data_IF_405954944416
#
_entry.id   IF_405954944416
#
_cell.length_a   1.000
_cell.length_b   1.000
_cell.length_c   1.000
_cell.angle_alpha   90.00
_cell.angle_beta   90.00
_cell.angle_gamma   90.00
#
_symmetry.space_group_name_H-M   'P 1'
#
loop_
_entity.id
_entity.type
_entity.pdbx_description
1 polymer ?
#
# COMPACT_ATOMS: atom_id res chain seq x y z
N UNK A 1 2.54 -7.44 -18.37
CA UNK A 1 1.75 -6.19 -18.53
C UNK A 1 0.75 -6.49 -17.34
N UNK A 2 0.82 -4.98 -17.05
CA UNK A 2 -0.06 -5.46 -15.60
C UNK A 2 -1.41 -4.39 -15.73
N UNK A 3 -2.26 -4.30 -15.27
CA UNK A 3 -3.49 -3.08 -15.81
C UNK A 3 -3.47 -2.13 -14.82
N UNK A 4 -2.65 -2.01 -13.10
CA UNK A 4 -2.09 -0.90 -12.54
C UNK A 4 -0.55 -1.33 -11.79
N UNK A 5 -0.31 -0.41 -11.70
CA UNK A 5 1.06 0.39 -11.21
C UNK A 5 0.85 1.21 -9.84
N UNK A 6 1.42 0.59 -8.92
CA UNK A 6 1.47 1.46 -7.71
C UNK A 6 2.66 1.75 -7.40
N UNK A 7 3.40 3.17 -7.40
CA UNK A 7 4.51 3.56 -6.85
C UNK A 7 4.22 4.33 -5.65
N UNK A 8 5.21 3.83 -4.86
CA UNK A 8 5.02 3.91 -2.96
C UNK A 8 4.34 3.02 -2.69
N UNK A 9 5.22 1.94 -1.79
CA UNK A 9 4.86 0.97 -0.67
C UNK A 9 4.45 1.56 0.94
N UNK A 10 4.26 2.37 0.85
CA UNK A 10 3.73 3.02 1.90
C UNK A 10 2.35 2.23 2.69
N UNK A 11 1.73 2.80 3.67
CA UNK A 11 0.07 2.17 3.91
C UNK A 11 -0.71 2.21 3.05
N UNK A 12 -0.72 3.28 2.76
CA UNK A 12 -1.77 3.32 1.80
C UNK A 12 -1.76 2.95 -0.09
N UNK A 13 -0.08 2.67 -0.17
CA UNK A 13 0.16 2.32 -1.99
C UNK A 13 -0.19 0.65 -1.57
N UNK A 14 0.54 -0.29 -0.34
CA UNK A 14 0.14 -1.88 0.00
C UNK A 14 -1.58 -2.19 0.08
N UNK A 15 -2.33 -1.25 0.73
CA UNK A 15 -3.54 -1.28 1.09
C UNK A 15 -4.65 -1.18 -0.09
N UNK A 16 -4.02 -0.20 -0.98
CA UNK A 16 -4.51 -0.09 -2.35
C UNK A 16 -4.04 -1.16 -3.42
N UNK A 17 -3.07 -1.62 -3.49
CA UNK A 17 -2.30 -2.45 -4.27
C UNK A 17 -2.86 -4.18 -3.93
N UNK A 18 -3.28 -4.45 -2.40
CA UNK A 18 -3.52 -5.87 -2.10
C UNK A 18 -4.87 -5.73 -2.68
N UNK A 19 -6.15 -4.93 -2.41
CA UNK A 19 -7.30 -4.86 -2.71
C UNK A 19 -6.93 -4.69 -4.14
N UNK A 20 -6.77 -4.02 -4.63
CA UNK A 20 -6.52 -3.83 -6.28
C UNK A 20 -6.58 -5.31 -6.89
N UNK A 21 -5.38 -6.06 -6.67
CA UNK A 21 -4.85 -7.51 -6.54
C UNK A 21 -5.61 -8.39 -6.65
N UNK A 22 -7.07 -8.21 -6.33
CA UNK A 22 -8.33 -9.49 -6.24
C UNK A 22 -8.83 -9.65 -7.78
N UNK A 23 -8.80 -7.85 -8.18
CA UNK A 23 -9.92 -7.81 -9.34
C UNK A 23 -8.74 -7.79 -10.73
N UNK A 24 -7.48 -7.64 -10.80
CA UNK A 24 -6.70 -6.95 -11.79
C UNK A 24 -5.21 -7.33 -11.60
N UNK A 25 -4.21 -7.55 -12.12
CA UNK A 25 -3.11 -7.79 -12.01
C UNK A 25 -2.08 -5.99 -12.01
N UNK A 26 -1.59 -6.82 -10.48
CA UNK A 26 -1.54 -4.72 -9.65
C UNK A 26 0.17 -5.50 -9.77
N UNK A 27 1.15 -4.30 -9.97
CA UNK A 27 2.52 -4.73 -9.87
C UNK A 27 2.52 -3.15 -8.86
N UNK A 28 2.98 -3.40 -7.84
CA UNK A 28 3.63 -2.73 -6.63
C UNK A 28 5.17 -2.14 -6.37
N UNK A 29 5.94 -0.82 -7.10
CA UNK A 29 7.14 -0.85 -6.81
C UNK A 29 7.39 0.37 -5.75
N UNK A 30 8.25 0.33 -4.89
CA UNK A 30 8.65 1.15 -4.15
C UNK A 30 10.25 1.59 -4.25
N UNK A 31 10.40 2.95 -4.07
CA UNK A 31 12.13 3.31 -3.64
C UNK A 31 12.69 2.68 -2.66
N UNK A 32 13.85 1.68 -2.84
CA UNK A 32 14.33 1.01 -1.64
C UNK A 32 15.78 1.72 -1.27
N UNK A 33 15.99 2.62 -0.51
CA UNK A 33 17.21 2.94 -0.02
C UNK A 33 18.10 2.43 0.63
N UNK A 34 19.11 1.94 -0.24
CA UNK A 34 20.20 1.09 0.13
C UNK A 34 21.09 1.54 0.95
N UNK A 35 21.44 2.46 1.33
CA UNK A 35 22.22 3.49 2.34
C UNK A 35 21.74 3.28 3.55
N UNK A 36 20.22 3.53 3.78
CA UNK A 36 19.73 3.10 5.05
C UNK A 36 19.63 1.31 4.85
N UNK A 37 19.83 0.78 6.43
CA UNK A 37 19.70 -0.43 6.41
C UNK A 37 18.70 -1.12 7.07
N UNK A 38 17.57 0.03 6.70
CA UNK A 38 16.09 -0.02 6.99
C UNK A 38 15.91 -1.85 5.79
N UNK A 39 15.95 -2.55 6.31
CA UNK A 39 15.40 -3.46 5.37
C UNK A 39 14.55 -3.80 4.79
N UNK A 40 14.41 -4.31 3.62
CA UNK A 40 13.08 -4.36 2.37
C UNK A 40 11.92 -5.10 3.22
N UNK A 41 11.71 -3.82 3.93
CA UNK A 41 10.25 -4.85 4.68
C UNK A 41 9.68 -3.30 4.28
N UNK A 42 8.81 -2.98 3.16
CA UNK A 42 7.71 -2.52 3.11
C UNK A 42 7.36 -2.37 4.41
N UNK A 43 7.53 -1.03 4.79
CA UNK A 43 7.13 -0.36 6.46
C UNK A 43 6.08 -0.73 7.18
N UNK A 44 5.45 -1.73 6.34
CA UNK A 44 4.39 -3.09 7.00
C UNK A 44 4.98 -3.84 7.88
N UNK A 45 5.20 -3.08 9.30
CA UNK A 45 5.07 -4.01 9.83
C UNK A 45 3.67 -4.99 9.90
N UNK A 46 3.87 -6.42 9.21
CA UNK A 46 2.50 -6.99 9.17
C UNK A 46 1.50 -6.64 10.04
N UNK A 47 1.97 -6.86 11.91
CA UNK A 47 1.37 -6.47 12.86
C UNK A 47 0.65 -5.41 12.78
N UNK A 48 1.11 -4.25 12.50
CA UNK A 48 0.68 -3.05 12.79
C UNK A 48 -0.07 -2.38 11.68
N UNK A 49 0.26 -2.97 10.69
CA UNK A 49 -0.43 -2.10 9.36
C UNK A 49 -1.83 -3.65 9.16
N UNK A 50 -1.80 -4.41 10.06
CA UNK A 50 -2.89 -5.74 9.36
C UNK A 50 -4.47 -4.61 9.72
N UNK A 51 -4.35 -4.14 10.71
CA UNK A 51 -5.92 -3.67 10.35
C UNK A 51 -6.22 -2.85 9.32
N UNK A 52 -5.32 -2.10 8.58
CA UNK A 52 -5.43 -1.28 7.39
C UNK A 52 -5.24 -2.18 6.32
N UNK A 53 -5.08 -2.94 5.99
CA UNK A 53 -4.89 -4.20 5.47
C UNK A 53 -6.28 -5.27 4.85
N UNK A 54 -6.89 -5.28 5.87
CA UNK A 54 -7.82 -6.03 6.40
C UNK A 54 -8.99 -5.50 5.31
N UNK A 55 -9.88 -6.37 4.99
CA UNK A 55 -10.99 -6.33 3.73
C UNK A 55 -12.18 -4.71 3.78
N UNK A 56 -12.20 -4.83 5.49
CA UNK A 56 -13.02 -3.22 6.10
C UNK A 56 -12.25 -2.33 5.68
N UNK A 57 -13.31 -1.55 5.21
CA UNK A 57 -13.15 -0.20 4.87
C UNK A 57 -12.23 0.49 3.36
N UNK A 58 -13.35 0.79 2.23
CA UNK A 58 -12.52 2.14 1.38
C UNK A 58 -13.09 3.60 1.69
N UNK A 59 -13.13 3.74 3.20
CA UNK A 59 -14.32 5.19 3.78
C UNK A 59 -13.57 5.23 4.77
N UNK A 60 -11.86 4.78 4.65
CA UNK A 60 -11.29 5.11 6.19
C UNK A 60 -10.36 6.49 5.56
N UNK A 61 -10.77 7.83 5.67
CA UNK A 61 -10.13 8.84 5.72
C UNK A 61 -8.95 8.84 6.58
N UNK A 62 -8.90 8.33 7.19
CA UNK A 62 -7.12 9.05 8.14
C UNK A 62 -6.47 8.28 7.04
N UNK A 63 -6.16 6.98 5.99
CA UNK A 63 -5.45 6.63 5.05
C UNK A 63 -5.61 6.84 3.80
N UNK A 64 -6.99 7.47 3.21
CA UNK A 64 -7.00 8.42 2.53
C UNK A 64 -7.88 9.42 2.45
N UNK A 65 -7.09 10.25 3.09
CA UNK A 65 -7.63 11.39 3.35
C UNK A 65 -8.39 12.63 1.57
N UNK A 66 -9.29 12.65 2.23
CA UNK A 66 -10.10 13.61 0.57
C UNK A 66 -10.28 15.08 0.85
N UNK A 67 -9.22 15.66 1.05
CA UNK A 67 -8.90 17.14 1.31
C UNK A 67 -9.64 17.89 0.54
N UNK A 68 -10.25 17.49 -0.94
CA UNK A 68 -10.26 18.32 -1.96
C UNK A 68 -12.24 17.80 -2.13
N UNK A 69 -13.24 18.69 -1.70
CA UNK A 69 -14.39 18.65 -1.90
C UNK A 69 -14.56 19.91 -2.73
#
# INVERSE_FOLDING_TARGET
>A
MYDFIVIGAGISGVSFAYKASKYAKTLLVEAQDYDREIPVRTNIFAEHNKPFVDDIFWNDESIFPRPFV
#
